data_IF_840566147099
#
_entry.id   IF_840566147099
#
_cell.length_a   1.000
_cell.length_b   1.000
_cell.length_c   1.000
_cell.angle_alpha   90.00
_cell.angle_beta   90.00
_cell.angle_gamma   90.00
#
_symmetry.space_group_name_H-M   'P 1'
#
loop_
_entity.id
_entity.type
_entity.pdbx_description
1 polymer ?
#
# COMPACT_ATOMS: atom_id res chain seq x y z
N UNK A 1 -34.60 -10.04 -3.64
CA UNK A 1 -33.64 -9.33 -3.00
C UNK A 1 -32.70 -8.86 -4.20
N UNK A 2 -32.63 -7.63 -4.80
CA UNK A 2 -32.33 -7.33 -6.03
C UNK A 2 -30.74 -7.34 -5.78
N UNK A 3 -29.88 -7.75 -6.69
CA UNK A 3 -28.13 -8.65 -6.94
C UNK A 3 -27.87 -7.34 -6.40
N UNK A 4 -27.50 -6.34 -6.79
CA UNK A 4 -26.87 -4.96 -6.24
C UNK A 4 -27.19 -4.53 -4.98
N UNK A 5 -27.83 -5.29 -4.00
CA UNK A 5 -28.12 -4.96 -2.65
C UNK A 5 -27.21 -5.54 -1.99
N UNK A 6 -26.90 -7.09 -2.33
CA UNK A 6 -25.84 -8.25 -1.75
C UNK A 6 -24.45 -7.36 -2.02
N UNK A 7 -24.94 -7.01 -3.20
CA UNK A 7 -22.96 -6.65 -3.53
C UNK A 7 -22.39 -5.46 -2.90
N UNK A 8 -23.58 -4.09 -2.85
CA UNK A 8 -23.23 -3.01 -1.75
C UNK A 8 -22.81 -3.49 -0.24
N UNK A 9 -23.75 -4.46 0.00
CA UNK A 9 -23.63 -5.25 1.45
C UNK A 9 -21.89 -5.53 1.65
N UNK A 10 -21.26 -6.38 0.32
CA UNK A 10 -20.17 -7.00 0.66
C UNK A 10 -19.25 -6.07 0.41
N UNK A 11 -19.25 -4.89 -0.03
CA UNK A 11 -18.31 -4.00 -0.68
C UNK A 11 -17.94 -2.95 0.61
N UNK A 12 -19.67 -2.95 1.09
CA UNK A 12 -19.46 -2.20 2.56
C UNK A 12 -18.58 -2.75 3.35
N UNK A 13 -18.76 -4.12 3.84
CA UNK A 13 -17.88 -5.36 4.68
C UNK A 13 -16.60 -5.08 4.42
N UNK A 14 -16.14 -5.29 3.18
CA UNK A 14 -15.04 -5.06 3.12
C UNK A 14 -14.38 -3.97 2.69
N UNK A 15 -14.46 -2.40 2.94
CA UNK A 15 -14.59 -1.46 3.17
C UNK A 15 -14.59 -1.46 5.15
N UNK A 16 -15.44 -2.11 5.65
CA UNK A 16 -15.06 -1.87 7.18
C UNK A 16 -14.21 -2.79 7.49
N UNK A 17 -14.22 -4.03 6.84
CA UNK A 17 -12.77 -4.49 7.42
C UNK A 17 -11.52 -3.83 7.27
N UNK A 18 -11.58 -3.25 5.92
CA UNK A 18 -10.04 -2.94 5.90
C UNK A 18 -9.60 -1.54 6.95
N UNK A 19 -10.61 -1.12 7.32
CA UNK A 19 -10.90 0.41 7.72
C UNK A 19 -10.57 0.19 9.42
N UNK A 20 -10.90 -1.12 9.83
CA UNK A 20 -10.96 -1.61 11.44
C UNK A 20 -10.28 -2.56 11.51
N UNK A 21 -9.59 -3.38 10.43
CA UNK A 21 -8.04 -4.10 10.77
C UNK A 21 -7.10 -2.63 10.19
N UNK A 22 -7.18 -1.92 9.71
CA UNK A 22 -5.81 -1.41 9.31
C UNK A 22 -5.36 -0.14 10.76
N UNK A 23 -6.05 0.46 11.46
CA UNK A 23 -5.44 0.80 12.44
C UNK A 23 -5.55 -0.11 13.60
N UNK A 24 -5.62 -1.60 13.77
CA UNK A 24 -5.25 -2.04 14.41
C UNK A 24 -4.02 -2.67 14.15
N UNK A 25 -3.91 -3.18 13.22
CA UNK A 25 -2.00 -3.63 12.36
C UNK A 25 -1.72 -2.63 12.61
N UNK A 26 -1.46 -1.67 12.60
CA UNK A 26 -0.90 -0.02 13.10
C UNK A 26 -0.50 -0.10 14.19
N UNK A 27 -1.29 -0.51 14.89
CA UNK A 27 -0.78 -0.35 16.54
C UNK A 27 -0.08 -1.40 17.14
N UNK A 28 0.05 -2.35 16.32
CA UNK A 28 0.89 -3.60 16.79
C UNK A 28 2.51 -2.51 15.31
N UNK A 29 2.71 -2.68 14.36
CA UNK A 29 3.56 -2.02 13.88
C UNK A 29 4.34 -0.34 14.74
N UNK A 30 3.49 0.28 15.49
CA UNK A 30 4.14 1.26 16.18
C UNK A 30 5.00 0.86 17.55
N UNK A 31 4.84 -0.12 17.97
CA UNK A 31 5.65 -0.41 19.01
C UNK A 31 7.24 -1.19 17.91
N UNK A 32 6.83 -1.72 17.01
CA UNK A 32 8.07 -2.39 16.27
C UNK A 32 9.24 -1.03 15.88
N UNK A 33 8.16 -0.03 15.29
CA UNK A 33 9.13 1.19 14.85
C UNK A 33 9.27 2.31 15.81
N UNK A 34 8.95 2.15 17.15
CA UNK A 34 9.58 3.01 18.42
C UNK A 34 11.30 2.67 18.57
N UNK A 35 11.00 0.95 18.49
CA UNK A 35 12.14 -0.07 18.38
C UNK A 35 13.31 0.41 17.83
N UNK A 36 13.00 -0.15 16.43
CA UNK A 36 14.25 0.56 15.01
C UNK A 36 14.27 1.41 14.83
N UNK A 37 13.07 3.13 15.22
CA UNK A 37 13.33 3.85 14.61
C UNK A 37 13.73 4.99 15.86
N UNK A 38 14.36 4.15 17.27
CA UNK A 38 14.63 4.98 18.59
C UNK A 38 15.43 6.34 18.52
N UNK A 39 16.41 6.55 17.81
CA UNK A 39 16.67 7.10 17.28
C UNK A 39 16.63 8.63 16.81
N UNK A 40 15.20 8.38 15.55
CA UNK A 40 14.76 9.39 15.17
C UNK A 40 13.26 9.15 14.92
N UNK A 41 12.53 9.15 15.69
CA UNK A 41 11.21 9.09 16.17
C UNK A 41 10.29 9.47 15.44
N UNK A 42 10.43 10.33 14.88
CA UNK A 42 9.84 11.52 13.56
C UNK A 42 9.62 10.81 12.22
N UNK A 43 10.64 9.90 11.88
CA UNK A 43 10.99 8.85 10.99
C UNK A 43 10.57 8.14 10.90
N UNK A 44 10.38 7.10 11.96
CA UNK A 44 9.24 5.75 12.18
C UNK A 44 7.92 6.36 12.14
N UNK A 45 7.37 7.63 12.29
CA UNK A 45 6.19 8.00 12.23
C UNK A 45 5.94 8.16 10.58
N UNK A 46 6.64 8.99 10.22
CA UNK A 46 6.53 9.28 9.24
C UNK A 46 6.43 7.50 7.85
N UNK A 47 7.55 6.74 8.27
CA UNK A 47 7.61 5.82 7.55
C UNK A 47 6.04 4.54 7.58
N UNK A 48 5.66 4.38 8.75
CA UNK A 48 4.31 3.98 8.84
C UNK A 48 2.81 4.92 8.06
N UNK A 49 3.28 6.16 8.34
CA UNK A 49 2.02 7.02 7.20
C UNK A 49 2.24 6.45 5.74
N UNK A 50 3.66 6.12 5.53
CA UNK A 50 3.78 5.66 4.11
C UNK A 50 3.75 4.67 3.46
N UNK A 51 4.09 3.94 4.66
CA UNK A 51 3.28 2.36 4.61
C UNK A 51 1.92 2.38 4.47
N UNK A 52 1.21 2.88 5.32
CA UNK A 52 -0.44 2.91 5.18
C UNK A 52 -0.97 3.03 3.77
N UNK A 53 -0.52 4.51 2.92
CA UNK A 53 -1.06 4.14 1.34
C UNK A 53 -0.57 3.44 1.08
N UNK A 54 0.39 2.61 1.12
CA UNK A 54 0.77 1.18 -0.08
C UNK A 54 -0.76 0.41 0.38
N UNK A 55 -0.88 0.07 1.99
CA UNK A 55 -1.83 -0.90 1.99
C UNK A 55 -3.41 -0.61 2.07
N UNK A 56 -3.60 0.78 1.59
CA UNK A 56 -4.86 1.13 1.34
C UNK A 56 -5.12 0.66 -0.15
N UNK A 57 -3.72 1.07 -1.01
CA UNK A 57 -3.85 1.13 -1.96
C UNK A 57 -4.05 -0.24 -2.88
N UNK A 58 -3.68 -1.38 -1.88
CA UNK A 58 -3.34 -2.36 -2.32
C UNK A 58 -4.70 -3.27 -1.94
N UNK A 59 -5.46 -3.26 -1.22
CA UNK A 59 -6.92 -3.18 -0.52
C UNK A 59 -7.93 -2.75 -1.75
N UNK A 60 -7.52 -1.57 -1.52
CA UNK A 60 -8.58 -0.59 -2.53
C UNK A 60 -8.40 -1.43 -4.01
N UNK A 61 -7.41 -1.66 -4.27
CA UNK A 61 -7.16 -2.28 -5.67
C UNK A 61 -8.14 -3.41 -5.52
N UNK A 62 -7.88 -4.54 -4.77
CA UNK A 62 -8.48 -5.66 -4.27
C UNK A 62 -10.41 -5.61 -4.67
N UNK A 63 -10.85 -4.53 -3.97
CA UNK A 63 -11.74 -4.19 -3.57
C UNK A 63 -12.37 -4.20 -4.79
N UNK A 64 -11.91 -3.34 -5.97
CA UNK A 64 -12.25 -2.88 -7.04
C UNK A 64 -12.16 -3.96 -8.04
N UNK A 65 -11.53 -5.06 -7.88
CA UNK A 65 -11.52 -6.47 -8.49
C UNK A 65 -12.46 -7.33 -8.14
N UNK A 66 -12.68 -7.54 -7.07
CA UNK A 66 -13.84 -8.12 -6.65
C UNK A 66 -15.36 -7.30 -6.61
N UNK A 67 -15.40 -6.23 -7.23
CA UNK A 67 -16.76 -5.73 -7.04
C UNK A 67 -17.37 -6.12 -8.61
N UNK A 68 -18.80 -6.76 -8.66
CA UNK A 68 -19.14 -7.41 -9.93
C UNK A 68 -20.12 -5.86 -10.36
N UNK A 69 -20.16 -5.89 -12.03
CA UNK A 69 -21.15 -4.93 -12.88
C UNK A 69 -22.23 -5.94 -13.02
N UNK A 70 -23.54 -5.59 -13.37
CA UNK A 70 -24.39 -5.65 -13.88
C UNK A 70 -25.36 -4.74 -14.83
N UNK A 71 -25.56 -5.02 -16.14
CA UNK A 71 -26.52 -3.97 -16.22
C UNK A 71 -27.86 -3.92 -15.73
N UNK A 72 -27.67 -2.21 -16.14
CA UNK A 72 -29.12 -2.12 -15.61
C UNK A 72 -30.69 -1.95 -16.58
N UNK A 73 -32.03 -2.59 -16.78
CA UNK A 73 -32.46 -2.26 -17.51
C UNK A 73 -32.44 -0.96 -18.26
N UNK A 74 -31.99 -0.89 -19.50
CA UNK A 74 -32.14 0.01 -20.71
C UNK A 74 -30.47 0.57 -20.58
N UNK A 75 -29.28 -0.22 -19.97
CA UNK A 75 -27.94 0.56 -20.35
C UNK A 75 -27.77 0.22 -21.66
N UNK A 76 -27.78 1.12 -22.80
CA UNK A 76 -27.91 0.82 -24.57
C UNK A 76 -26.33 -0.34 -24.68
N UNK A 77 -26.60 -0.67 -26.21
CA UNK A 77 -25.58 -1.72 -27.15
C UNK A 77 -23.82 -0.51 -27.06
N UNK A 78 -24.15 0.45 -26.55
CA UNK A 78 -22.92 1.38 -26.67
C UNK A 78 -21.70 1.52 -25.46
N UNK A 79 -22.59 1.65 -24.35
CA UNK A 79 -21.96 0.80 -22.89
C UNK A 79 -22.43 0.10 -22.16
N UNK A 80 -22.19 -1.44 -22.12
CA UNK A 80 -22.09 -2.26 -20.89
C UNK A 80 -21.12 -2.66 -20.19
N UNK A 81 -21.94 -3.93 -19.25
CA UNK A 81 -21.25 -3.80 -18.02
C UNK A 81 -19.75 -4.51 -18.10
N UNK A 82 -19.31 -5.01 -19.00
CA UNK A 82 -18.44 -5.69 -19.55
C UNK A 82 -17.57 -4.52 -19.98
N UNK A 83 -17.59 -3.34 -19.95
CA UNK A 83 -16.91 -2.12 -20.33
C UNK A 83 -16.52 -1.28 -19.17
N UNK A 84 -17.42 -1.54 -18.27
CA UNK A 84 -17.05 -0.79 -16.76
C UNK A 84 -16.33 -1.71 -15.93
N UNK A 85 -16.83 -2.74 -16.29
CA UNK A 85 -16.05 -4.06 -15.50
C UNK A 85 -14.73 -3.99 -16.01
N UNK A 86 -14.34 -4.03 -17.69
CA UNK A 86 -12.72 -3.77 -18.06
C UNK A 86 -12.35 -2.71 -17.46
N UNK A 87 -12.85 -1.30 -17.13
CA UNK A 87 -12.80 0.22 -16.79
C UNK A 87 -12.23 -0.25 -15.80
N UNK A 88 -13.10 -1.15 -14.74
CA UNK A 88 -12.51 -0.84 -13.07
C UNK A 88 -11.07 -1.81 -12.76
N UNK A 89 -11.24 -3.08 -13.48
CA UNK A 89 -10.11 -3.65 -13.39
C UNK A 89 -9.33 -2.92 -13.97
N UNK A 90 -9.12 -2.15 -15.65
CA UNK A 90 -7.88 -1.35 -15.35
C UNK A 90 -7.32 -0.57 -14.26
N UNK A 91 -8.01 -0.02 -13.36
CA UNK A 91 -8.28 1.11 -12.47
C UNK A 91 -7.81 0.43 -11.20
N UNK A 92 -8.15 -0.35 -11.29
CA UNK A 92 -7.81 -1.72 -9.91
C UNK A 92 -6.34 -1.72 -9.95
N UNK A 93 -6.15 -2.14 -11.32
CA UNK A 93 -4.89 -2.47 -11.94
C UNK A 93 -3.66 -1.26 -11.37
N UNK A 94 -3.87 -0.29 -11.86
CA UNK A 94 -3.18 0.71 -11.51
C UNK A 94 -2.89 1.21 -10.46
N UNK A 95 -3.98 0.92 -9.75
CA UNK A 95 -3.40 1.10 -8.24
C UNK A 95 -2.63 0.08 -7.15
N UNK A 96 -3.12 -0.97 -7.82
CA UNK A 96 -2.33 -2.01 -7.22
C UNK A 96 -0.59 -2.14 -7.63
N UNK A 97 -0.40 -1.94 -8.98
CA UNK A 97 0.79 -1.74 -9.20
C UNK A 97 1.33 -0.11 -8.53
N UNK A 98 0.90 0.74 -8.77
CA UNK A 98 1.25 1.60 -7.64
C UNK A 98 1.42 1.36 -6.36
N UNK A 99 0.68 0.81 -5.53
CA UNK A 99 0.80 0.50 -3.93
C UNK A 99 2.14 -0.48 -3.84
N UNK A 100 2.10 -1.25 -4.39
CA UNK A 100 3.05 -2.13 -4.93
C UNK A 100 4.44 -2.11 -5.01
N UNK A 101 4.66 -1.02 -6.11
CA UNK A 101 6.23 -0.43 -6.40
C UNK A 101 6.35 0.88 -5.26
N UNK A 102 5.11 1.59 -4.65
CA UNK A 102 5.35 2.59 -3.29
C UNK A 102 5.79 1.68 -2.26
N UNK A 103 5.29 0.39 -1.88
CA UNK A 103 5.75 -0.42 -0.98
C UNK A 103 6.80 -0.79 -1.12
N UNK A 104 7.18 -1.35 -2.35
CA UNK A 104 9.17 -1.56 -2.39
C UNK A 104 9.88 -0.36 -2.40
N UNK A 105 9.58 0.71 -3.18
CA UNK A 105 10.19 1.90 -2.90
C UNK A 105 10.91 2.55 -1.44
N UNK A 106 9.29 2.45 -0.72
CA UNK A 106 9.39 2.44 0.97
C UNK A 106 10.39 1.82 1.72
N UNK A 107 10.43 0.16 1.48
CA UNK A 107 11.07 -1.14 1.87
C UNK A 107 12.58 -0.55 1.55
N UNK A 108 12.90 -0.19 0.20
CA UNK A 108 14.41 -0.12 -0.33
C UNK A 108 14.97 0.92 0.47
N UNK A 109 15.01 2.25 0.41
CA UNK A 109 15.25 3.49 1.02
C UNK A 109 16.15 3.07 2.17
N UNK A 110 15.81 2.49 3.24
CA UNK A 110 16.58 2.00 4.40
C UNK A 110 17.81 1.07 4.47
N UNK A 111 17.48 0.33 3.02
CA UNK A 111 18.59 -0.91 2.78
C UNK A 111 19.34 -0.27 2.21
N UNK A 112 19.54 0.37 1.25
CA UNK A 112 20.37 1.37 -0.14
C UNK A 112 21.24 2.11 1.25
N UNK A 113 20.41 3.24 1.72
CA UNK A 113 20.77 3.39 3.21
C UNK A 113 22.41 3.00 3.89
N UNK A 114 21.71 1.65 4.37
CA UNK A 114 22.38 0.72 5.18
C UNK A 114 23.83 0.57 4.57
N UNK A 115 23.26 0.14 3.56
CA UNK A 115 24.35 -0.43 2.81
C UNK A 115 25.84 0.81 2.12
N UNK A 116 25.54 1.95 1.79
CA UNK A 116 26.18 3.21 1.72
C UNK A 116 26.47 3.53 2.65
N UNK A 117 26.26 3.22 3.94
CA UNK A 117 27.02 4.10 5.52
C UNK A 117 27.36 3.21 5.64
N UNK A 118 27.52 1.64 5.41
CA UNK A 118 28.53 0.25 5.80
C UNK A 118 29.74 0.86 4.54
N UNK A 119 29.89 0.91 3.90
CA UNK A 119 30.83 0.65 2.38
C UNK A 119 31.70 2.40 2.99
N UNK A 120 30.87 3.50 3.69
CA UNK A 120 31.63 4.17 3.72
C UNK A 120 32.19 3.87 5.09
N UNK A 121 32.04 3.68 6.26
CA UNK A 121 32.77 3.17 7.41
C UNK A 121 34.06 2.18 6.49
N UNK A 122 34.07 1.26 5.62
CA UNK A 122 34.93 0.57 5.40
C UNK A 122 35.97 1.31 4.73
N UNK A 123 35.34 1.74 4.13
CA UNK A 123 36.83 2.97 3.16
C UNK A 123 37.28 3.99 4.09
N UNK A 124 36.78 4.48 5.04
CA UNK A 124 37.38 4.99 6.37
C UNK A 124 38.16 4.29 6.62
N UNK A 125 37.96 3.05 7.54
CA UNK A 125 38.80 2.25 8.40
C UNK A 125 39.93 1.85 7.66
N UNK A 126 39.85 1.87 6.13
CA UNK A 126 41.16 1.35 5.24
C UNK A 126 41.86 2.97 5.02
N UNK A 127 41.23 3.36 5.32
CA UNK A 127 42.02 4.80 4.53
C UNK A 127 43.18 5.11 5.80
N UNK A 128 42.63 4.67 6.97
CA UNK A 128 44.09 5.04 8.61
C UNK A 128 43.81 5.95 9.02
N UNK A 129 44.32 6.70 9.88
CA UNK A 129 44.54 8.13 10.52
C UNK A 129 45.84 8.36 9.41
N UNK A 130 45.66 9.25 8.73
CA UNK A 130 47.10 9.97 8.55
C UNK A 130 47.98 10.92 9.66
N UNK A 131 48.97 9.99 10.31
CA UNK A 131 49.31 10.28 10.97
C UNK A 131 50.16 11.83 10.49
N UNK A 132 49.86 12.67 11.47
CA UNK A 132 50.27 13.80 11.84
C UNK A 132 51.61 14.01 12.91
#
# INVERSE_FOLDING_TARGET
MDWWILELIFVGVMIAVVGTLGPLIKRFGKAYAADVFQANPRTGKSYLVLMDFAYYMIFGAYILFATKWEPDTGWADTVNADQVQASVVRLGGMILLMGLLHGLNVLSLPIIGRVFTLNRRLDDEVAGPRAA
#
